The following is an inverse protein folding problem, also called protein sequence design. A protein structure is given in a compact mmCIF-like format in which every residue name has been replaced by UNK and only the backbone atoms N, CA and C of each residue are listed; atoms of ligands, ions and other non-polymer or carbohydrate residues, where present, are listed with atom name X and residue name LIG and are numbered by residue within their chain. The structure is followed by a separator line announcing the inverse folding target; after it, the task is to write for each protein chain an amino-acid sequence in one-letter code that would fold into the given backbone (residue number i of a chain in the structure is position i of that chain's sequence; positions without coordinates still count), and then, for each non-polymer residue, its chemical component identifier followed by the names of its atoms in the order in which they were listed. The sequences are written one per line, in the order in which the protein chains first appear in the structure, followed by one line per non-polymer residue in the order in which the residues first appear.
data_IF_247281007028
#
_entry.id   IF_247281007028
#
_cell.length_a   1.000
_cell.length_b   1.000
_cell.length_c   1.000
_cell.angle_alpha   90.00
_cell.angle_beta   90.00
_cell.angle_gamma   90.00
#
_symmetry.space_group_name_H-M   'P 1'
#
loop_
_entity.id
_entity.type
_entity.pdbx_description
1 polymer ?
#
# COMPACT_ATOMS: atom_id res chain seq x y z
N UNK A 1 19.65 22.69 -16.01
CA UNK A 1 18.55 23.84 -16.00
C UNK A 1 17.82 23.88 -14.61
N UNK A 2 16.36 23.26 -14.49
CA UNK A 2 15.63 23.60 -13.51
C UNK A 2 16.23 24.18 -12.43
N UNK A 3 17.35 23.32 -11.24
CA UNK A 3 17.65 24.36 -10.38
C UNK A 3 18.28 25.62 -10.51
N UNK A 4 19.10 25.81 -11.87
CA UNK A 4 19.18 27.43 -11.48
C UNK A 4 18.14 28.47 -12.43
N UNK A 5 17.08 28.33 -12.56
CA UNK A 5 15.90 28.96 -12.80
C UNK A 5 15.53 29.48 -11.57
N UNK A 6 15.18 28.37 -11.00
CA UNK A 6 14.60 28.41 -9.15
C UNK A 6 15.94 29.06 -8.79
N UNK A 7 16.92 29.31 -8.64
CA UNK A 7 18.43 30.02 -7.94
C UNK A 7 17.88 31.38 -8.72
N UNK A 8 17.63 31.95 -9.74
CA UNK A 8 17.73 33.42 -10.41
C UNK A 8 16.34 33.75 -9.80
N UNK A 9 15.36 32.59 -9.46
CA UNK A 9 13.69 33.44 -9.35
C UNK A 9 13.87 33.73 -7.50
N UNK A 10 14.55 32.93 -6.92
CA UNK A 10 14.61 33.62 -5.71
C UNK A 10 15.34 34.63 -5.38
N UNK A 11 16.81 34.91 -6.56
CA UNK A 11 17.44 36.28 -6.05
C UNK A 11 16.42 37.48 -6.99
N UNK A 12 15.35 37.34 -7.36
CA UNK A 12 14.53 38.60 -8.10
C UNK A 12 13.33 38.49 -6.91
N UNK A 13 12.84 37.74 -6.60
CA UNK A 13 12.02 37.57 -5.05
C UNK A 13 10.80 36.87 -5.54
N UNK A 14 9.96 36.78 -4.39
CA UNK A 14 8.59 36.44 -3.83
C UNK A 14 7.89 36.05 -5.83
N UNK A 15 7.59 37.17 -6.74
CA UNK A 15 6.71 37.73 -7.33
C UNK A 15 7.25 36.50 -8.27
N UNK A 16 8.68 36.71 -8.69
CA UNK A 16 9.43 35.71 -9.81
C UNK A 16 8.76 34.07 -9.39
N UNK A 17 9.31 34.12 -8.12
CA UNK A 17 8.66 32.32 -7.52
C UNK A 17 7.55 32.01 -8.00
N UNK A 18 6.40 33.04 -7.39
CA UNK A 18 4.99 32.81 -7.95
C UNK A 18 4.78 32.67 -9.36
N UNK A 19 5.31 34.02 -10.25
CA UNK A 19 5.73 33.32 -11.33
C UNK A 19 5.59 32.29 -12.37
N UNK A 20 6.97 31.49 -12.25
CA UNK A 20 7.41 30.56 -12.04
C UNK A 20 6.70 29.27 -11.97
N UNK A 21 5.67 29.13 -10.63
CA UNK A 21 4.90 28.13 -10.22
C UNK A 21 3.55 28.19 -10.91
N UNK A 22 2.83 29.61 -11.61
CA UNK A 22 2.17 29.87 -12.14
C UNK A 22 2.23 29.39 -13.66
N UNK A 23 3.16 29.46 -14.33
CA UNK A 23 3.21 29.26 -15.71
C UNK A 23 4.34 27.89 -15.44
N UNK A 24 4.30 26.76 -14.80
CA UNK A 24 5.26 25.76 -14.67
C UNK A 24 4.89 25.02 -15.85
N UNK A 25 4.08 24.86 -16.63
CA UNK A 25 3.90 23.50 -17.34
C UNK A 25 4.00 24.32 -18.95
N UNK A 26 4.92 25.16 -19.04
CA UNK A 26 5.28 25.48 -20.29
C UNK A 26 6.93 25.69 -20.08
N UNK A 27 7.34 25.58 -18.41
CA UNK A 27 8.27 25.64 -17.79
C UNK A 27 8.96 24.03 -17.77
N UNK A 28 8.75 23.05 -17.45
CA UNK A 28 8.94 22.01 -16.30
C UNK A 28 7.95 20.68 -16.75
N UNK A 29 8.45 19.81 -16.65
CA UNK A 29 7.60 18.79 -16.83
C UNK A 29 6.64 18.91 -15.30
N UNK A 30 5.55 18.00 -15.11
CA UNK A 30 4.77 17.69 -13.73
C UNK A 30 5.80 17.26 -12.61
N UNK A 31 6.74 16.03 -13.01
CA UNK A 31 8.18 15.75 -11.99
C UNK A 31 8.64 16.77 -11.74
N UNK A 32 9.13 17.47 -12.53
CA UNK A 32 10.16 18.42 -11.81
C UNK A 32 9.44 19.32 -11.05
N UNK A 33 8.39 20.03 -11.97
CA UNK A 33 7.35 21.18 -11.12
C UNK A 33 7.04 20.92 -9.63
N UNK A 34 7.44 19.45 -9.70
CA UNK A 34 6.83 19.28 -7.56
C UNK A 34 7.55 18.44 -7.11
N UNK A 35 8.64 17.89 -7.75
CA UNK A 35 9.50 17.36 -7.22
C UNK A 35 10.91 18.12 -6.29
N UNK A 36 11.47 19.20 -7.51
CA UNK A 36 12.38 20.21 -7.48
C UNK A 36 11.94 21.62 -7.54
N UNK A 37 11.38 21.90 -8.42
CA UNK A 37 10.61 23.69 -8.17
C UNK A 37 9.74 23.62 -6.64
N UNK A 38 8.46 23.26 -6.28
CA UNK A 38 7.91 23.14 -5.38
C UNK A 38 8.53 23.18 -4.13
N UNK A 39 9.46 21.86 -4.37
CA UNK A 39 10.32 21.53 -2.92
C UNK A 39 11.29 22.59 -2.76
N UNK A 40 11.96 23.15 -3.44
CA UNK A 40 13.13 24.24 -3.15
C UNK A 40 12.63 25.57 -2.84
N UNK A 41 11.15 25.86 -3.54
CA UNK A 41 10.74 27.03 -2.89
C UNK A 41 9.99 27.40 -1.70
N UNK A 42 9.69 25.83 -1.54
CA UNK A 42 8.94 25.86 0.07
C UNK A 42 9.95 25.25 1.37
N UNK A 43 11.13 25.44 0.61
CA UNK A 43 12.72 25.18 1.83
C UNK A 43 12.56 26.10 2.54
N UNK A 44 13.20 26.03 3.98
CA UNK A 44 13.69 27.24 5.03
C UNK A 44 14.80 27.58 4.25
N UNK A 45 15.17 27.58 3.51
CA UNK A 45 16.56 28.21 3.26
C UNK A 45 16.15 29.62 2.34
N UNK A 46 14.55 29.15 1.32
CA UNK A 46 14.15 29.95 0.62
C UNK A 46 13.38 31.24 1.48
N UNK A 47 12.58 30.44 2.47
CA UNK A 47 12.46 31.52 3.22
C UNK A 47 13.29 32.72 3.81
N UNK A 48 14.15 32.10 4.49
CA UNK A 48 14.98 32.99 5.20
C UNK A 48 16.18 33.90 3.97
N UNK A 49 16.17 33.11 2.96
CA UNK A 49 17.26 34.22 1.72
C UNK A 49 16.08 35.46 1.46
N UNK A 50 14.80 34.74 1.29
CA UNK A 50 14.06 35.95 1.55
C UNK A 50 13.07 37.05 2.01
N UNK A 51 13.16 36.51 3.60
CA UNK A 51 13.05 37.06 4.34
C UNK A 51 11.92 37.45 4.53
N UNK A 52 10.96 35.77 4.61
CA UNK A 52 9.23 36.19 4.15
C UNK A 52 8.53 36.03 5.21
N UNK A 53 7.78 36.72 5.16
CA UNK A 53 6.59 36.79 6.22
C UNK A 53 6.04 35.78 6.16
N UNK A 54 4.91 35.51 7.65
CA UNK A 54 3.87 34.50 7.64
C UNK A 54 2.62 34.46 6.41
N UNK A 55 2.26 35.76 6.14
CA UNK A 55 1.47 36.00 5.09
C UNK A 55 2.32 35.76 3.50
N UNK A 56 3.37 35.94 3.35
CA UNK A 56 4.11 35.75 1.89
C UNK A 56 4.30 34.29 1.93
N UNK A 57 4.93 33.76 3.04
CA UNK A 57 5.06 32.03 3.14
C UNK A 57 3.37 31.45 2.79
N UNK A 58 2.37 31.79 3.45
CA UNK A 58 0.96 30.95 2.82
C UNK A 58 0.57 30.91 1.62
N UNK A 59 0.87 32.62 0.78
CA UNK A 59 0.87 32.75 -0.68
C UNK A 59 1.83 31.48 -1.20
N UNK A 60 2.99 31.53 -0.56
CA UNK A 60 3.72 30.44 -1.73
C UNK A 60 3.53 29.17 -1.52
N UNK A 61 2.96 28.80 -0.62
CA UNK A 61 2.51 27.41 -0.30
C UNK A 61 1.30 27.05 -0.95
N UNK A 62 0.01 28.15 -0.66
CA UNK A 62 -1.14 28.21 -1.56
C UNK A 62 -0.66 27.59 -3.44
N UNK A 63 0.04 28.46 -3.92
CA UNK A 63 0.44 28.50 -5.00
C UNK A 63 1.29 26.98 -5.19
N UNK A 64 2.13 26.84 -4.39
CA UNK A 64 3.04 25.54 -4.35
C UNK A 64 1.98 24.47 -4.70
N UNK A 65 1.07 24.15 -3.43
CA UNK A 65 -0.19 23.42 -3.43
C UNK A 65 -0.84 22.97 -4.81
N UNK A 66 -1.29 24.27 -5.17
CA UNK A 66 -2.40 24.29 -6.64
C UNK A 66 -1.25 23.44 -7.80
N UNK A 67 -0.47 24.02 -7.96
CA UNK A 67 0.88 23.81 -8.93
C UNK A 67 0.46 22.20 -8.41
N UNK A 68 0.90 21.62 -7.80
CA UNK A 68 1.44 20.14 -7.16
C UNK A 68 -0.11 19.41 -7.24
N UNK A 69 -1.14 20.19 -7.03
CA UNK A 69 -2.53 18.96 -7.59
C UNK A 69 -2.65 19.31 -8.99
N UNK A 70 -2.78 20.29 -9.67
CA UNK A 70 -2.87 19.90 -10.88
C UNK A 70 -1.12 19.30 -11.75
N UNK A 71 0.09 19.01 -11.31
CA UNK A 71 0.86 17.72 -11.78
C UNK A 71 0.44 16.50 -11.29
N UNK A 72 -0.05 16.47 -10.35
CA UNK A 72 -0.82 15.30 -9.61
C UNK A 72 -1.92 15.12 -10.74
N UNK A 73 -2.59 15.66 -11.30
CA UNK A 73 -3.98 15.07 -12.06
C UNK A 73 -3.22 14.83 -13.76
N UNK A 74 -2.45 15.41 -13.61
CA UNK A 74 -1.34 15.18 -15.39
C UNK A 74 -0.57 13.80 -15.33
N UNK A 75 -0.03 13.54 -13.99
CA UNK A 75 0.74 12.44 -13.71
C UNK A 75 0.34 11.80 -12.25
N UNK A 76 -0.46 11.13 -12.21
CA UNK A 76 -0.35 10.33 -10.58
C UNK A 76 0.09 9.47 -10.26
N UNK A 77 0.59 8.66 -11.26
CA UNK A 77 1.97 7.93 -10.76
C UNK A 77 3.28 8.52 -10.37
N UNK A 78 3.56 9.23 -10.81
CA UNK A 78 4.80 10.07 -10.32
C UNK A 78 4.98 11.25 -9.03
N UNK A 79 3.78 12.02 -9.44
CA UNK A 79 3.44 13.38 -8.52
C UNK A 79 2.70 13.49 -7.43
N UNK A 80 1.99 12.63 -7.25
CA UNK A 80 0.76 12.40 -6.25
C UNK A 80 1.91 12.15 -4.55
N UNK A 81 3.20 11.31 -4.80
CA UNK A 81 3.10 12.07 -3.24
C UNK A 81 3.74 12.62 -3.08
N UNK A 82 4.38 14.04 -3.90
CA UNK A 82 4.94 15.18 -3.79
C UNK A 82 3.89 16.08 -3.32
N UNK A 83 2.63 15.95 -4.19
CA UNK A 83 1.61 16.45 -3.78
C UNK A 83 0.62 16.37 -2.67
N UNK A 84 0.83 15.14 -2.10
CA UNK A 84 0.53 14.65 -0.68
C UNK A 84 0.97 15.64 0.55
N UNK A 85 2.75 15.53 0.21
CA UNK A 85 3.69 15.90 0.95
C UNK A 85 3.16 17.45 1.12
N UNK A 86 3.19 18.46 -0.46
CA UNK A 86 3.43 20.01 0.10
C UNK A 86 2.34 20.22 0.34
N UNK A 87 0.92 19.73 0.52
CA UNK A 87 -0.26 19.61 1.10
C UNK A 87 -0.85 19.25 2.77
N UNK A 88 0.01 18.87 3.03
CA UNK A 88 0.07 18.63 4.33
C UNK A 88 -0.29 19.40 5.22
N UNK A 89 0.09 20.68 5.47
CA UNK A 89 -0.07 21.75 6.12
C UNK A 89 -2.15 23.10 5.99
N UNK A 90 -2.59 21.69 5.10
CA UNK A 90 -4.14 21.97 4.55
C UNK A 90 -4.98 20.98 4.23
N UNK A 91 -6.08 20.61 5.09
CA UNK A 91 -6.94 20.08 4.78
C UNK A 91 -7.26 19.29 3.52
N UNK A 92 -7.78 20.75 3.10
CA UNK A 92 -8.89 20.51 1.93
C UNK A 92 -7.86 20.04 0.86
N UNK A 93 -6.26 20.30 0.26
CA UNK A 93 -5.59 20.28 -0.64
C UNK A 93 -4.92 19.22 -0.68
N UNK A 94 -4.54 18.39 0.70
CA UNK A 94 -4.56 17.23 1.14
C UNK A 94 -5.53 16.01 1.04
N UNK A 95 -6.83 16.46 1.45
CA UNK A 95 -7.77 15.54 0.97
C UNK A 95 -7.90 15.06 -1.08
N UNK A 96 -7.97 16.51 -1.69
CA UNK A 96 -8.06 16.81 -2.89
C UNK A 96 -6.66 15.63 -3.76
N UNK A 97 -5.57 15.64 -3.01
CA UNK A 97 -4.07 15.05 -3.13
C UNK A 97 -4.51 13.52 -3.45
N UNK A 98 -5.03 13.43 -2.42
CA UNK A 98 -5.30 12.05 -1.79
C UNK A 98 -6.38 11.29 -2.38
N UNK A 99 -7.77 12.29 -2.90
CA UNK A 99 -8.60 11.53 -3.67
C UNK A 99 -7.87 10.99 -5.27
N UNK A 100 -7.18 12.36 -5.87
CA UNK A 100 -6.28 11.53 -7.06
C UNK A 100 -5.41 10.12 -6.58
N UNK A 101 -5.15 10.15 -6.09
CA UNK A 101 -4.34 8.95 -5.78
C UNK A 101 -5.53 7.45 -5.58
N UNK A 102 -7.00 7.61 -5.04
CA UNK A 102 -7.87 7.32 -5.52
C UNK A 102 -8.30 6.36 -6.52
N UNK A 103 -8.49 7.36 -7.50
CA UNK A 103 -8.56 8.02 -8.69
C UNK A 103 -7.48 6.77 -9.66
N UNK A 104 -6.54 7.71 -9.04
CA UNK A 104 -5.11 6.34 -9.82
C UNK A 104 -5.57 5.19 -9.91
N UNK A 105 -5.80 5.11 -8.52
CA UNK A 105 -5.81 3.41 -8.29
C UNK A 105 -7.00 2.55 -8.58
N UNK A 106 -8.32 3.33 -8.92
CA UNK A 106 -9.21 2.87 -9.79
C UNK A 106 -9.12 2.80 -11.30
N UNK A 107 -8.61 3.88 -11.67
CA UNK A 107 -8.12 3.46 -13.33
C UNK A 107 -7.21 2.88 -13.50
N UNK A 108 -6.47 2.20 -12.75
CA UNK A 108 -5.01 1.23 -12.89
C UNK A 108 -4.21 2.49 -12.99
N UNK A 109 -4.17 3.29 -13.45
CA UNK A 109 -3.20 4.41 -13.72
C UNK A 109 -1.80 4.15 -12.93
N UNK A 110 -2.03 3.76 -11.34
CA UNK A 110 -1.14 3.74 -10.51
C UNK A 110 -0.63 2.25 -9.88
N UNK A 111 0.48 1.60 -10.18
CA UNK A 111 1.12 0.34 -9.56
C UNK A 111 0.83 0.03 -8.07
N UNK A 112 0.38 -1.18 -7.90
CA UNK A 112 0.64 -1.77 -6.25
C UNK A 112 1.50 -1.50 -6.11
N UNK A 113 2.93 -0.69 -6.20
CA UNK A 113 4.07 -0.86 -5.43
C UNK A 113 3.85 1.09 -5.02
N UNK A 114 3.67 1.58 -5.96
CA UNK A 114 3.16 3.06 -5.46
C UNK A 114 2.34 3.40 -4.59
N UNK A 115 1.25 2.62 -5.01
CA UNK A 115 0.08 2.58 -3.61
C UNK A 115 0.43 2.12 -2.50
N UNK A 116 1.39 0.88 -2.25
CA UNK A 116 1.54 0.54 -1.17
C UNK A 116 3.04 1.77 -0.54
N UNK A 117 3.51 2.39 -1.28
CA UNK A 117 4.30 3.73 -1.04
C UNK A 117 3.76 4.63 -0.63
N UNK A 118 2.56 5.39 -1.13
CA UNK A 118 1.38 5.62 -0.02
C UNK A 118 0.78 5.26 0.58
N UNK A 119 0.48 3.81 0.80
CA UNK A 119 0.18 3.94 1.97
C UNK A 119 0.90 3.80 3.34
N UNK A 120 2.09 3.66 2.94
CA UNK A 120 3.03 3.58 3.97
C UNK A 120 3.07 5.34 4.78
N UNK A 121 3.32 5.92 3.55
CA UNK A 121 3.42 7.63 3.90
C UNK A 121 2.19 7.69 5.03
N UNK A 122 0.92 7.72 4.34
CA UNK A 122 -0.59 7.56 5.50
C UNK A 122 -0.02 6.88 6.60
N UNK A 123 0.57 5.83 6.85
CA UNK A 123 0.59 5.51 7.90
C UNK A 123 1.23 6.11 8.88
N UNK A 124 2.61 6.20 8.41
CA UNK A 124 3.75 6.99 9.13
C UNK A 124 3.03 8.49 9.59
N UNK A 125 1.82 9.01 8.91
CA UNK A 125 1.21 10.61 9.09
C UNK A 125 0.12 10.23 9.72
N UNK A 126 -0.30 8.57 10.85
CA UNK A 126 -1.31 8.13 11.30
C UNK A 126 -3.10 8.62 11.04
N UNK A 127 -3.08 8.18 9.51
CA UNK A 127 -3.54 8.29 8.59
C UNK A 127 -4.16 6.58 8.40
N UNK A 128 -3.77 6.29 9.76
CA UNK A 128 -4.47 4.59 9.72
C UNK A 128 -5.53 4.18 8.49
N UNK A 129 -7.03 4.59 8.33
CA UNK A 129 -8.00 4.55 7.41
C UNK A 129 -7.67 4.62 5.97
N UNK A 130 -6.99 5.78 5.83
CA UNK A 130 -6.65 6.59 4.69
C UNK A 130 -5.53 5.09 3.76
N UNK A 131 -4.59 4.91 5.00
CA UNK A 131 -3.44 3.67 4.80
C UNK A 131 -4.13 2.76 4.20
N UNK A 132 -4.90 1.63 5.49
CA UNK A 132 -5.86 0.40 4.99
C UNK A 132 -6.54 0.75 3.61
N UNK A 133 -6.89 1.50 3.37
CA UNK A 133 -8.09 1.90 1.91
C UNK A 133 -6.79 1.79 0.66
N UNK A 134 -5.94 2.18 0.51
CA UNK A 134 -4.63 2.40 -0.58
C UNK A 134 -4.27 0.85 -0.37
N UNK A 135 -4.13 0.32 1.06
CA UNK A 135 -3.16 -0.93 0.75
C UNK A 135 -4.18 -2.00 0.12
N UNK A 136 -5.32 -1.88 0.52
CA UNK A 136 -6.69 -2.94 0.30
C UNK A 136 -6.77 -2.82 -1.17
N UNK A 137 -6.47 -1.85 -1.96
CA UNK A 137 -6.33 -1.54 -3.46
C UNK A 137 -5.39 -1.65 -4.02
N UNK A 138 -4.22 -1.56 -3.37
CA UNK A 138 -2.86 -2.16 -4.09
C UNK A 138 -2.75 -3.42 -4.09
N UNK A 139 -3.44 -4.40 -3.12
CA UNK A 139 -3.69 -6.16 -2.71
C UNK A 139 -4.41 -6.39 -4.14
N UNK A 140 -5.47 -6.22 -4.16
CA UNK A 140 -5.97 -6.13 -5.38
C UNK A 140 -5.81 -6.41 -6.68
N UNK A 141 -4.93 -5.38 -7.00
CA UNK A 141 -3.88 -5.20 -8.34
C UNK A 141 -2.90 -6.06 -7.83
N UNK A 142 -2.05 -6.79 -7.16
CA UNK A 142 -0.56 -7.38 -7.03
C UNK A 142 -0.62 -8.61 -7.78
N UNK A 143 -0.07 -8.94 -8.56
CA UNK A 143 0.63 -10.13 -9.08
C UNK A 143 1.68 -10.95 -8.34
N UNK A 144 1.32 -12.07 -7.30
CA UNK A 144 2.23 -12.61 -6.94
C UNK A 144 3.34 -13.27 -7.51
N UNK A 145 4.58 -12.70 -7.75
CA UNK A 145 5.88 -12.95 -8.13
C UNK A 145 6.32 -14.15 -7.79
N UNK A 146 7.15 -15.00 -8.56
CA UNK A 146 8.12 -15.71 -8.23
C UNK A 146 8.77 -15.99 -6.95
N UNK A 147 8.78 -16.60 -5.91
CA UNK A 147 9.52 -16.24 -4.86
C UNK A 147 11.08 -16.55 -4.77
N UNK A 148 11.46 -15.88 -5.92
CA UNK A 148 13.40 -15.99 -5.31
C UNK A 148 13.53 -14.87 -3.97
N UNK A 149 14.15 -15.32 -3.47
CA UNK A 149 14.79 -14.77 -1.80
C UNK A 149 13.45 -14.05 -0.88
N UNK A 150 12.86 -14.41 0.20
CA UNK A 150 13.02 -13.67 1.10
C UNK A 150 13.39 -14.16 2.70
N UNK A 151 14.14 -14.62 2.87
CA UNK A 151 14.81 -14.62 4.29
C UNK A 151 14.68 -14.07 5.20
N UNK A 152 13.39 -13.68 5.52
CA UNK A 152 13.61 -12.52 7.27
C UNK A 152 12.90 -13.42 8.56
N UNK A 153 13.52 -13.52 9.18
CA UNK A 153 13.38 -14.76 10.40
C UNK A 153 12.94 -13.13 11.63
N UNK A 154 11.61 -13.16 11.65
CA UNK A 154 11.31 -11.95 12.64
C UNK A 154 11.89 -12.94 14.11
N UNK A 155 12.22 -11.75 14.50
CA UNK A 155 12.89 -12.36 16.27
C UNK A 155 12.04 -12.14 17.18
N UNK A 156 11.62 -12.42 18.32
CA UNK A 156 11.24 -12.29 20.03
C UNK A 156 9.92 -11.63 20.20
N UNK A 157 9.12 -12.62 20.37
CA UNK A 157 8.59 -12.41 21.97
C UNK A 157 8.28 -13.66 22.69
N UNK A 158 9.14 -13.77 23.80
CA UNK A 158 8.89 -14.53 24.87
C UNK A 158 7.87 -14.81 26.08
N UNK A 159 7.71 -15.50 26.77
CA UNK A 159 6.96 -15.60 27.57
C UNK A 159 6.99 -15.77 28.81
N UNK A 160 6.35 -15.45 29.74
CA UNK A 160 6.89 -15.84 31.33
C UNK A 160 5.64 -15.30 31.97
N UNK A 161 5.24 -16.63 33.09
CA UNK A 161 3.94 -16.04 33.62
C UNK A 161 3.85 -16.28 35.18
N UNK A 162 2.49 -15.51 35.53
CA UNK A 162 2.09 -16.00 37.00
C UNK A 162 0.48 -15.76 36.81
N UNK A 163 -0.32 -16.55 37.67
CA UNK A 163 -0.17 -17.04 39.36
C UNK A 163 -1.10 -15.96 40.19
N UNK A 164 -1.92 -15.57 40.32
CA UNK A 164 -3.39 -16.88 40.89
C UNK A 164 -4.50 -15.93 40.83
N UNK A 165 -5.85 -16.53 41.65
CA UNK A 165 -6.32 -17.83 42.26
C UNK A 165 -7.77 -17.46 42.65
N UNK A 166 -7.93 -18.81 43.25
CA UNK A 166 -9.09 -19.49 43.95
C UNK A 166 -10.92 -18.54 43.75
N UNK A 167 -11.72 -19.12 43.16
CA UNK A 167 -13.04 -19.76 43.84
C UNK A 167 -14.19 -20.30 42.77
N UNK A 168 -14.99 -21.05 43.84
CA UNK A 168 -15.52 -22.06 43.23
C UNK A 168 -17.26 -21.99 43.17
N UNK A 169 -17.42 -22.80 42.02
CA UNK A 169 -18.69 -23.49 41.82
C UNK A 169 -19.02 -24.48 41.06
N UNK A 170 -19.78 -25.49 40.71
CA UNK A 170 -20.42 -26.10 39.46
C UNK A 170 -21.34 -25.55 38.66
N UNK A 171 -21.76 -25.76 37.10
CA UNK A 171 -21.62 -27.31 36.79
C UNK A 171 -21.75 -27.26 35.53
N UNK A 172 -21.93 -28.88 34.66
CA UNK A 172 -22.17 -29.05 32.87
C UNK A 172 -21.11 -28.85 32.61
N UNK A 173 -21.32 -30.04 31.40
CA UNK A 173 -20.35 -30.29 30.28
C UNK A 173 -20.47 -29.50 28.85
N UNK A 174 -19.14 -29.11 28.57
CA UNK A 174 -18.56 -29.46 27.29
C UNK A 174 -19.70 -28.78 25.98
N UNK A 175 -19.55 -27.75 25.21
CA UNK A 175 -18.74 -28.31 23.72
C UNK A 175 -18.66 -26.57 23.45
N UNK A 176 -17.34 -26.81 22.86
CA UNK A 176 -17.02 -25.58 21.93
C UNK A 176 -16.84 -23.70 22.46
N UNK A 177 -15.98 -23.37 22.61
CA UNK A 177 -15.85 -21.85 23.01
C UNK A 177 -16.19 -21.27 21.58
N UNK A 178 -16.81 -19.84 21.94
CA UNK A 178 -16.31 -19.24 20.53
C UNK A 178 -14.81 -18.50 20.51
N UNK A 179 -14.29 -19.55 19.09
CA UNK A 179 -12.81 -18.43 19.36
C UNK A 179 -13.43 -16.99 19.24
N UNK A 180 -12.46 -16.12 20.17
CA UNK A 180 -12.74 -14.59 20.15
C UNK A 180 -12.05 -14.21 18.59
N UNK A 181 -12.32 -13.62 17.67
CA UNK A 181 -11.94 -12.99 16.56
C UNK A 181 -10.86 -12.02 16.36
N UNK A 182 -9.71 -13.04 15.95
CA UNK A 182 -8.40 -12.19 15.64
C UNK A 182 -8.57 -10.89 15.54
N UNK A 183 -7.33 -9.91 16.07
CA UNK A 183 -7.67 -8.38 15.31
C UNK A 183 -7.70 -7.82 14.26
N UNK A 184 -7.13 -9.38 12.88
CA UNK A 184 -7.21 -9.23 11.80
C UNK A 184 -8.49 -9.55 11.10
N UNK A 185 -9.13 -9.85 11.65
CA UNK A 185 -10.77 -10.62 11.16
C UNK A 185 -11.70 -8.86 11.44
N UNK A 186 -11.06 -8.04 12.16
CA UNK A 186 -11.34 -6.93 12.22
C UNK A 186 -11.40 -6.10 10.94
N UNK A 187 -12.73 -5.04 10.38
CA UNK A 187 -12.23 -3.59 9.40
C UNK A 187 -11.44 -3.06 10.43
N UNK A 188 -10.42 -2.42 9.41
CA UNK A 188 -10.33 -2.50 7.52
C UNK A 188 -9.69 -3.67 7.50
N UNK A 189 -8.63 -4.18 8.87
CA UNK A 189 -7.90 -5.53 8.23
C UNK A 189 -8.21 -6.54 7.62
N UNK A 190 -9.34 -6.55 7.66
CA UNK A 190 -10.44 -8.27 7.42
C UNK A 190 -10.30 -8.13 5.73
N UNK A 191 -10.46 -6.77 5.27
CA UNK A 191 -10.55 -6.42 3.80
C UNK A 191 -9.78 -6.28 3.22
N UNK A 192 -8.42 -6.22 3.89
CA UNK A 192 -6.85 -6.15 3.56
C UNK A 192 -6.54 -7.62 3.63
N UNK A 193 -6.98 -8.53 4.86
CA UNK A 193 -6.48 -10.12 4.64
C UNK A 193 -7.87 -10.75 3.31
N UNK A 194 -8.53 -10.75 3.29
CA UNK A 194 -9.36 -10.77 1.97
C UNK A 194 -9.10 -10.34 0.68
N UNK A 195 -8.52 -9.35 0.90
CA UNK A 195 -7.32 -8.76 -0.73
C UNK A 195 -6.51 -9.86 -0.70
N UNK A 196 -5.66 -10.18 -0.06
CA UNK A 196 -4.69 -10.83 0.26
C UNK A 196 -4.78 -12.27 -0.52
N UNK A 197 -5.88 -12.88 0.27
CA UNK A 197 -6.35 -14.51 0.23
C UNK A 197 -6.97 -14.38 -1.36
N UNK A 198 -7.72 -13.17 -2.16
CA UNK A 198 -8.11 -12.83 -3.53
C UNK A 198 -6.72 -13.36 -4.43
N UNK A 199 -5.93 -12.42 -4.08
CA UNK A 199 -4.82 -12.41 -4.77
C UNK A 199 -3.50 -13.61 -5.40
N UNK A 200 -3.63 -14.15 -3.79
CA UNK A 200 -3.62 -16.05 -3.70
C UNK A 200 -4.33 -16.50 -4.76
N UNK A 201 -5.35 -16.66 -4.72
CA UNK A 201 -6.51 -17.37 -5.55
C UNK A 201 -6.81 -17.14 -7.04
N UNK A 202 -6.77 -15.84 -7.68
CA UNK A 202 -6.08 -15.85 -8.54
C UNK A 202 -4.74 -16.16 -9.46
N UNK A 203 -3.66 -15.83 -8.94
CA UNK A 203 -2.60 -15.93 -8.87
C UNK A 203 -2.38 -17.72 -9.04
N UNK A 204 -2.79 -18.59 -8.00
CA UNK A 204 -2.87 -19.81 -8.51
C UNK A 204 -3.67 -19.94 -9.41
N UNK A 205 -5.05 -19.76 -9.83
CA UNK A 205 -5.68 -20.29 -11.08
C UNK A 205 -4.62 -19.69 -12.66
N UNK A 206 -4.02 -18.18 -12.88
CA UNK A 206 -2.94 -18.16 -12.79
C UNK A 206 -1.97 -19.02 -13.52
N UNK A 207 -1.14 -18.92 -12.57
CA UNK A 207 0.00 -20.54 -12.29
C UNK A 207 -0.40 -21.70 -13.19
N UNK A 208 -1.51 -22.06 -12.52
CA UNK A 208 -2.06 -23.51 -13.22
C UNK A 208 -2.00 -23.78 -14.49
N UNK A 209 -2.80 -22.66 -15.66
CA UNK A 209 -2.98 -22.61 -16.54
C UNK A 209 -1.86 -23.31 -17.40
N UNK A 210 -1.18 -22.31 -17.03
CA UNK A 210 0.52 -22.79 -17.89
C UNK A 210 2.05 -23.56 -17.08
N UNK A 211 1.18 -23.98 -15.93
CA UNK A 211 2.61 -24.66 -15.17
C UNK A 211 2.87 -25.86 -16.16
N UNK A 212 4.39 -26.06 -16.15
CA UNK A 212 4.91 -27.34 -16.42
C UNK A 212 5.67 -27.84 -14.76
N UNK A 213 6.05 -29.17 -15.26
CA UNK A 213 6.69 -30.43 -14.12
C UNK A 213 8.03 -29.52 -13.74
N UNK A 214 8.77 -28.73 -14.04
CA UNK A 214 9.74 -28.94 -13.90
C UNK A 214 9.10 -27.36 -12.81
N UNK A 215 8.48 -26.60 -12.70
CA UNK A 215 7.84 -25.39 -11.97
C UNK A 215 6.67 -25.92 -10.63
N UNK A 216 6.93 -27.54 -10.34
CA UNK A 216 5.94 -28.08 -9.56
C UNK A 216 6.41 -27.64 -8.09
N UNK A 217 7.39 -27.87 -7.82
CA UNK A 217 7.90 -27.58 -6.54
C UNK A 217 7.85 -26.00 -6.12
N UNK A 218 7.91 -25.30 -6.53
CA UNK A 218 7.95 -23.90 -6.11
C UNK A 218 6.35 -23.10 -6.02
N UNK A 219 5.76 -24.21 -6.97
CA UNK A 219 3.85 -23.59 -7.06
C UNK A 219 3.28 -24.57 -5.37
N UNK A 220 3.75 -26.00 -5.07
CA UNK A 220 3.61 -26.28 -4.14
C UNK A 220 4.04 -25.11 -2.51
N UNK A 221 5.50 -24.90 -3.05
CA UNK A 221 5.29 -23.54 -1.90
C UNK A 221 5.39 -22.69 -1.98
N UNK A 222 4.42 -22.00 -3.30
CA UNK A 222 3.51 -21.13 -3.28
C UNK A 222 2.38 -21.09 -2.69
N UNK A 223 1.92 -22.48 -2.57
CA UNK A 223 0.82 -22.94 -2.00
C UNK A 223 0.85 -23.00 -0.68
N UNK A 224 1.77 -23.45 0.12
CA UNK A 224 1.96 -23.07 1.37
C UNK A 224 2.17 -22.17 2.33
N UNK A 225 2.87 -21.01 0.95
CA UNK A 225 2.91 -19.64 1.46
C UNK A 225 1.22 -19.01 1.90
N UNK A 226 0.37 -19.84 0.96
CA UNK A 226 -0.78 -19.07 0.76
C UNK A 226 -1.96 -19.99 1.61
N UNK A 227 -1.46 -20.77 2.25
CA UNK A 227 -2.12 -21.57 3.59
C UNK A 227 -1.70 -21.13 4.51
N UNK A 228 -0.84 -20.26 4.31
CA UNK A 228 -0.19 -19.54 6.12
C UNK A 228 -1.22 -18.14 5.93
N UNK A 229 -0.73 -17.85 5.21
CA UNK A 229 -1.94 -16.37 4.48
C UNK A 229 -3.57 -16.47 5.12
N UNK A 230 -3.81 -17.41 4.51
CA UNK A 230 -5.70 -17.72 4.62
C UNK A 230 -5.89 -18.66 6.47
N UNK A 231 -5.25 -19.05 6.88
CA UNK A 231 -4.96 -19.32 8.28
C UNK A 231 -4.90 -18.28 9.10
N UNK A 232 -4.64 -16.84 9.21
CA UNK A 232 -5.11 -15.93 9.33
C UNK A 232 -6.47 -15.60 9.72
N UNK A 233 -7.48 -15.86 8.80
CA UNK A 233 -8.88 -15.53 8.64
C UNK A 233 -9.35 -17.11 9.70
N UNK A 234 -10.74 -16.54 10.43
CA UNK A 234 -11.59 -17.44 11.14
C UNK A 234 -12.03 -18.82 10.16
N UNK A 235 -12.19 -18.30 8.58
CA UNK A 235 -12.83 -19.17 7.95
C UNK A 235 -11.99 -19.82 7.05
N UNK A 236 -10.91 -19.46 7.04
CA UNK A 236 -9.59 -19.50 5.92
C UNK A 236 -9.17 -21.18 5.69
N UNK A 237 -9.11 -22.21 6.65
CA UNK A 237 -9.40 -23.57 6.81
C UNK A 237 -10.34 -23.85 5.55
N UNK A 238 -11.28 -23.48 5.66
CA UNK A 238 -12.59 -23.92 4.56
C UNK A 238 -12.41 -23.37 3.02
N UNK A 239 -11.86 -21.95 3.19
CA UNK A 239 -11.58 -21.48 1.91
C UNK A 239 -10.30 -22.08 1.13
N UNK A 240 -9.37 -22.53 1.67
CA UNK A 240 -8.32 -23.40 1.17
C UNK A 240 -8.40 -24.24 0.76
N UNK A 241 -9.47 -25.25 1.70
CA UNK A 241 -9.66 -26.65 1.46
C UNK A 241 -10.54 -26.59 -0.19
N UNK A 242 -11.52 -25.71 -0.16
CA UNK A 242 -12.21 -25.07 -1.35
C UNK A 242 -11.65 -24.85 -2.41
N UNK A 243 -10.34 -23.99 -2.48
CA UNK A 243 -9.44 -23.87 -3.57
C UNK A 243 -8.77 -25.16 -3.96
N UNK A 244 -8.57 -26.39 -3.28
CA UNK A 244 -7.82 -27.40 -3.47
C UNK A 244 -8.99 -28.28 -4.44
N UNK A 245 -10.11 -28.21 -3.82
CA UNK A 245 -10.64 -28.88 -4.58
C UNK A 245 -11.12 -28.16 -5.94
N UNK A 246 -11.67 -26.61 -6.16
CA UNK A 246 -11.40 -26.31 -7.10
C UNK A 246 -10.45 -26.61 -8.32
N UNK A 247 -9.27 -27.04 -7.61
CA UNK A 247 -8.16 -27.29 -8.39
C UNK A 247 -8.19 -28.28 -8.87
N UNK A 248 -8.09 -30.00 -8.29
CA UNK A 248 -8.65 -31.13 -8.37
C UNK A 248 -10.00 -30.76 -9.52
N UNK A 249 -10.86 -30.01 -9.36
CA UNK A 249 -11.82 -30.47 -10.55
C UNK A 249 -11.21 -29.83 -11.48
N UNK A 250 -10.44 -28.98 -11.83
CA UNK A 250 -10.29 -27.94 -13.05
C UNK A 250 -9.21 -28.64 -13.94
N UNK A 251 -8.26 -28.94 -12.91
CA UNK A 251 -6.80 -29.37 -13.40
C UNK A 251 -6.76 -30.94 -13.28
N UNK A 252 -7.53 -31.66 -13.40
CA UNK A 252 -7.23 -33.44 -13.21
C UNK A 252 -6.65 -34.50 -14.39
N UNK A 253 -5.81 -33.51 -15.62
CA UNK A 253 -5.16 -33.87 -16.51
C UNK A 253 -3.40 -33.66 -15.67
N UNK A 254 -3.51 -32.94 -14.63
CA UNK A 254 -2.06 -32.80 -14.08
C UNK A 254 -1.47 -34.11 -13.42
N UNK A 255 -2.08 -35.43 -13.18
CA UNK A 255 -1.99 -36.10 -12.12
C UNK A 255 -0.44 -35.93 -11.21
N UNK A 256 0.23 -35.84 -11.57
CA UNK A 256 2.02 -35.65 -10.79
C UNK A 256 1.87 -34.53 -9.74
N UNK A 257 1.28 -33.42 -10.25
CA UNK A 257 0.96 -32.42 -9.59
C UNK A 257 0.24 -32.41 -8.79
N UNK A 258 -1.31 -33.21 -9.06
CA UNK A 258 -2.48 -33.85 -7.69
C UNK A 258 -1.48 -34.36 -6.42
N UNK A 259 -1.02 -35.08 -7.07
CA UNK A 259 -0.38 -36.23 -5.97
C UNK A 259 0.75 -35.56 -4.92
N UNK A 260 1.55 -34.76 -5.30
CA UNK A 260 2.42 -33.42 -4.95
C UNK A 260 1.45 -32.71 -3.92
N UNK A 261 -0.01 -32.12 -4.17
CA UNK A 261 -1.12 -31.32 -3.62
C UNK A 261 -1.38 -32.05 -2.47
N UNK A 262 -1.98 -33.44 -2.91
CA UNK A 262 -2.24 -34.37 -1.54
C UNK A 262 -1.28 -34.90 -0.63
N UNK A 263 0.02 -34.82 -1.02
CA UNK A 263 1.06 -35.26 -0.03
C UNK A 263 1.41 -33.91 0.72
N UNK A 264 1.37 -32.95 0.44
CA UNK A 264 1.42 -31.85 1.45
C UNK A 264 0.15 -30.94 2.18
N UNK A 265 -0.86 -31.42 1.32
CA UNK A 265 -1.61 -30.47 1.88
C UNK A 265 -3.19 -31.22 2.05
N UNK A 266 -3.41 -32.68 2.11
CA UNK A 266 -4.72 -33.63 2.00
C UNK A 266 -4.81 -34.43 3.10
#
# INVERSE_FOLDING_TARGET
MVRWLVTCATEVGLDALISIMHNWDQLFTPVEATSSVATTIMSHATIIKLKLCFRQQEELASCARTLALHCARKDPANCALNALTLCEGDHAAFEMAYQIVLDGAASHVMTSHQLFVIARFMDHRRHLPRAYKLATLAMKNVHLAYNQECSMTAPGMAASPSVDHHHHHHHHHKRRGVAKPLAIDRPPLRALLDAAIAAYISTTHSRLTHISPRHYGDFIEFLAKARETFMLAMDGTQQFAQLLENMKVAYKGKKKLMCLVKERFG
#
